data_IF_493629486792
#
_entry.id   IF_493629486792
#
_cell.length_a   1.000
_cell.length_b   1.000
_cell.length_c   1.000
_cell.angle_alpha   90.00
_cell.angle_beta   90.00
_cell.angle_gamma   90.00
#
_symmetry.space_group_name_H-M   'P 1'
#
loop_
_entity.id
_entity.type
_entity.pdbx_description
1 polymer ?
#
# COMPACT_ATOMS: atom_id res chain seq x y z
N UNK A 1 15.99 12.77 -18.14
CA UNK A 1 15.10 12.47 -19.61
C UNK A 1 15.63 12.30 -20.34
N UNK A 2 16.68 13.27 -21.18
CA UNK A 2 16.94 13.41 -22.52
C UNK A 2 17.88 12.48 -22.93
N UNK A 3 18.48 11.77 -22.02
CA UNK A 3 19.75 10.92 -22.22
C UNK A 3 19.16 9.83 -22.38
N UNK A 4 17.90 9.05 -20.93
CA UNK A 4 17.22 8.12 -21.14
C UNK A 4 16.77 7.86 -22.61
N UNK A 5 15.44 9.18 -22.82
CA UNK A 5 15.08 8.75 -24.33
C UNK A 5 16.36 8.46 -25.46
N UNK A 6 16.83 9.32 -24.92
CA UNK A 6 18.03 9.27 -25.99
C UNK A 6 19.00 7.83 -26.68
N UNK A 7 19.15 7.38 -25.10
CA UNK A 7 19.68 5.62 -25.25
C UNK A 7 18.49 4.64 -25.36
N UNK A 8 17.05 4.90 -25.34
CA UNK A 8 15.93 3.96 -25.88
C UNK A 8 15.84 4.32 -27.16
N UNK A 9 15.44 5.61 -28.05
CA UNK A 9 15.85 5.38 -29.30
C UNK A 9 17.11 5.12 -30.33
N UNK A 10 18.04 4.98 -29.50
CA UNK A 10 19.54 4.29 -30.40
C UNK A 10 19.38 3.00 -30.04
N UNK A 11 18.55 2.45 -29.27
CA UNK A 11 18.32 1.13 -28.96
C UNK A 11 17.18 0.62 -29.30
N UNK A 12 16.29 1.26 -30.79
CA UNK A 12 15.29 1.19 -30.87
C UNK A 12 14.03 0.91 -30.24
N UNK A 13 13.79 1.51 -29.68
CA UNK A 13 12.44 2.47 -29.02
C UNK A 13 12.36 3.44 -28.89
N UNK A 14 12.01 3.93 -30.12
CA UNK A 14 11.80 5.33 -30.33
C UNK A 14 10.48 6.11 -29.89
N UNK A 15 9.37 5.56 -29.68
CA UNK A 15 7.92 5.75 -28.84
C UNK A 15 8.25 5.35 -27.67
N UNK A 16 9.43 5.10 -26.56
CA UNK A 16 9.17 4.29 -25.35
C UNK A 16 9.32 6.09 -24.07
N UNK A 17 7.82 5.29 -23.11
CA UNK A 17 7.91 6.88 -22.13
C UNK A 17 8.82 6.64 -20.76
N UNK A 18 9.83 7.80 -20.69
CA UNK A 18 9.89 7.44 -19.41
C UNK A 18 9.62 8.79 -18.45
N UNK A 19 9.04 7.85 -17.34
CA UNK A 19 7.76 8.47 -16.13
C UNK A 19 9.06 8.61 -15.43
N UNK A 20 9.29 9.51 -14.66
CA UNK A 20 10.55 10.14 -13.94
C UNK A 20 9.38 10.56 -12.42
N UNK A 21 9.56 9.48 -11.57
CA UNK A 21 8.87 10.20 -10.50
C UNK A 21 10.12 10.80 -9.70
N UNK A 22 9.65 12.37 -9.78
CA UNK A 22 10.94 13.40 -8.66
C UNK A 22 10.60 13.16 -7.30
N UNK A 23 12.10 12.36 -6.58
CA UNK A 23 11.74 12.36 -4.93
C UNK A 23 11.64 13.75 -4.31
N UNK A 24 12.32 14.52 -4.83
CA UNK A 24 12.62 16.39 -4.31
C UNK A 24 11.85 17.13 -4.34
N UNK A 25 9.98 17.26 -5.00
CA UNK A 25 9.35 18.44 -4.70
C UNK A 25 8.17 17.63 -3.75
N UNK A 26 8.19 17.93 -2.69
CA UNK A 26 7.06 17.22 -1.84
C UNK A 26 5.87 17.62 -2.21
N UNK A 27 4.00 17.45 -1.68
CA UNK A 27 2.91 17.84 -2.97
C UNK A 27 2.84 19.42 -3.36
N UNK A 28 3.96 20.41 -3.02
CA UNK A 28 3.45 21.73 -3.40
C UNK A 28 3.93 21.49 -4.80
N UNK A 29 3.33 21.75 -5.61
CA UNK A 29 2.85 22.28 -7.00
C UNK A 29 3.73 24.05 -6.83
N UNK A 30 4.72 23.95 -7.17
CA UNK A 30 5.81 25.29 -7.25
C UNK A 30 4.88 25.79 -8.70
N UNK A 31 4.18 26.83 -8.66
CA UNK A 31 3.79 27.32 -9.83
C UNK A 31 4.56 28.01 -10.60
N UNK A 32 5.91 28.13 -10.43
CA UNK A 32 7.03 28.71 -11.46
C UNK A 32 7.90 27.75 -12.20
N UNK A 33 7.68 25.98 -12.08
CA UNK A 33 8.42 24.92 -13.03
C UNK A 33 7.38 24.98 -14.09
N UNK A 34 8.00 25.71 -15.17
CA UNK A 34 7.52 25.29 -16.64
C UNK A 34 7.89 23.37 -16.13
N UNK A 35 6.54 22.80 -16.14
CA UNK A 35 6.64 21.07 -16.61
C UNK A 35 6.17 21.50 -17.69
N UNK A 36 6.79 21.27 -18.85
CA UNK A 36 6.16 21.32 -20.61
C UNK A 36 5.60 20.24 -20.52
N UNK A 37 4.53 20.12 -19.64
CA UNK A 37 3.47 19.05 -19.86
C UNK A 37 2.88 18.87 -21.32
N UNK A 38 3.72 17.22 -22.21
CA UNK A 38 3.52 16.94 -23.71
C UNK A 38 1.78 16.57 -23.23
N UNK A 39 0.82 17.50 -24.16
CA UNK A 39 -0.46 17.18 -23.69
C UNK A 39 -0.81 15.70 -24.09
N UNK A 40 -0.02 15.11 -24.12
CA UNK A 40 -0.69 13.61 -24.53
C UNK A 40 -0.11 12.22 -24.00
N UNK A 41 -1.19 12.22 -23.07
CA UNK A 41 -0.81 11.10 -21.90
C UNK A 41 -0.04 10.71 -21.14
N UNK A 42 0.28 11.48 -19.97
CA UNK A 42 1.09 10.80 -18.70
C UNK A 42 0.31 10.74 -17.62
N UNK A 43 0.01 10.17 -16.51
CA UNK A 43 -0.41 10.16 -15.52
C UNK A 43 -0.80 11.14 -14.79
N UNK A 44 -2.20 11.53 -14.92
CA UNK A 44 -2.68 12.38 -14.01
C UNK A 44 -2.28 12.48 -12.52
N UNK A 45 -1.57 12.82 -12.26
CA UNK A 45 -1.46 12.60 -10.57
C UNK A 45 -2.50 13.97 -9.81
N UNK A 46 -3.72 13.22 -10.27
CA UNK A 46 -5.27 14.18 -9.21
C UNK A 46 -5.11 13.72 -8.24
N UNK A 47 -6.31 14.15 -7.81
CA UNK A 47 -6.99 13.76 -6.20
C UNK A 47 -7.36 12.49 -6.29
N UNK A 48 -8.35 12.22 -7.74
CA UNK A 48 -8.62 10.77 -8.18
C UNK A 48 -7.38 9.63 -7.68
N UNK A 49 -6.28 9.84 -8.62
CA UNK A 49 -5.49 9.21 -8.53
C UNK A 49 -4.83 9.08 -7.65
N UNK A 50 -5.02 10.01 -6.65
CA UNK A 50 -4.50 9.44 -4.90
C UNK A 50 -5.42 8.56 -3.81
N UNK A 51 -6.43 8.88 -4.50
CA UNK A 51 -7.92 8.32 -3.88
C UNK A 51 -7.94 7.21 -3.85
N UNK A 52 -7.52 6.80 -5.31
CA UNK A 52 -7.22 5.07 -6.01
C UNK A 52 -6.43 4.44 -5.35
N UNK A 53 -5.36 5.02 -5.32
CA UNK A 53 -4.04 4.29 -4.83
C UNK A 53 -4.20 4.12 -3.52
N UNK A 54 -4.88 4.95 -2.42
CA UNK A 54 -4.79 4.87 -0.89
C UNK A 54 -6.04 3.66 -0.97
N UNK A 55 -6.92 3.26 -1.48
CA UNK A 55 -7.88 2.32 -1.53
C UNK A 55 -7.32 0.95 -1.95
N UNK A 56 -6.67 0.98 -2.72
CA UNK A 56 -5.72 -0.16 -3.71
C UNK A 56 -4.95 -0.66 -2.56
N UNK A 57 -4.32 0.28 -1.90
CA UNK A 57 -2.69 0.14 -0.72
C UNK A 57 -3.86 -0.64 0.35
N UNK A 58 -4.69 0.07 0.87
CA UNK A 58 -5.53 -0.47 2.03
C UNK A 58 -6.04 -2.21 1.65
N UNK A 59 -6.82 -1.97 0.62
CA UNK A 59 -7.48 -3.07 0.25
C UNK A 59 -6.58 -4.35 0.05
N UNK A 60 -5.39 -4.14 0.05
CA UNK A 60 -4.39 -4.92 -0.34
C UNK A 60 -3.42 -5.11 0.97
N UNK A 61 -3.51 -4.17 1.68
CA UNK A 61 -3.42 -4.29 3.38
C UNK A 61 -3.92 -5.31 4.11
N UNK A 62 -5.34 -5.21 3.58
CA UNK A 62 -6.41 -5.91 4.23
C UNK A 62 -6.31 -7.52 3.82
N UNK A 63 -6.35 -7.54 2.83
CA UNK A 63 -5.92 -9.28 2.00
C UNK A 63 -4.46 -10.22 2.51
N UNK A 64 -3.56 -9.14 2.10
CA UNK A 64 -2.40 -9.52 2.73
C UNK A 64 -2.33 -10.51 4.28
N UNK A 65 -2.93 -9.30 4.85
CA UNK A 65 -2.49 -9.48 6.40
C UNK A 65 -3.51 -10.55 6.89
N UNK A 66 -4.90 -11.07 6.01
CA UNK A 66 -5.23 -12.04 5.98
C UNK A 66 -4.67 -13.38 5.77
N UNK A 67 -4.40 -13.27 4.73
CA UNK A 67 -3.43 -14.44 4.39
C UNK A 67 -2.46 -14.52 4.79
N UNK A 68 -1.30 -13.32 6.07
CA UNK A 68 -0.64 -14.12 6.81
C UNK A 68 -0.80 -14.66 7.91
N UNK A 69 -1.98 -14.48 8.43
CA UNK A 69 -2.45 -14.87 9.78
C UNK A 69 -2.99 -16.57 9.41
N UNK A 70 -3.99 -17.00 7.96
CA UNK A 70 -4.13 -18.05 7.77
C UNK A 70 -3.33 -19.01 7.30
N UNK A 71 -2.58 -18.74 6.76
CA UNK A 71 -0.89 -19.71 5.63
C UNK A 71 -0.26 -20.64 6.79
N UNK A 72 -0.51 -19.55 7.69
CA UNK A 72 0.67 -20.84 8.70
C UNK A 72 -0.09 -21.92 9.06
N UNK A 73 -0.96 -21.92 9.53
CA UNK A 73 -2.38 -22.61 10.05
C UNK A 73 -2.91 -23.65 9.20
N UNK A 74 -3.39 -23.30 7.37
CA UNK A 74 -3.95 -24.39 6.67
C UNK A 74 -3.51 -25.59 6.46
N UNK A 75 -4.85 -26.55 6.84
CA UNK A 75 -5.36 -27.97 6.83
C UNK A 75 -4.16 -28.32 5.43
N UNK A 76 -4.89 -27.64 3.98
CA UNK A 76 -4.49 -28.06 2.84
C UNK A 76 -3.61 -27.04 2.18
N UNK A 77 -2.27 -27.09 2.20
CA UNK A 77 -1.25 -26.90 1.94
C UNK A 77 -1.26 -26.11 0.33
N UNK A 78 -1.21 -24.20 0.31
CA UNK A 78 -1.54 -23.63 -0.60
C UNK A 78 -3.16 -23.10 -0.58
N UNK A 79 -4.16 -23.49 0.20
CA UNK A 79 -5.35 -23.07 0.29
C UNK A 79 -4.93 -21.70 -0.25
N UNK A 80 -4.79 -20.83 0.91
CA UNK A 80 -4.94 -19.29 1.06
C UNK A 80 -3.83 -18.54 -0.07
N UNK A 81 -3.10 -19.76 -0.44
CA UNK A 81 -2.36 -18.54 -1.86
C UNK A 81 -3.33 -18.58 -3.00
N UNK A 82 -4.12 -19.50 -3.32
CA UNK A 82 -4.70 -19.70 -4.38
C UNK A 82 -6.12 -19.22 -4.03
N UNK A 83 -6.32 -18.47 -2.88
CA UNK A 83 -7.63 -17.75 -2.46
C UNK A 83 -6.85 -16.17 -2.28
N UNK A 84 -5.79 -15.73 -2.25
CA UNK A 84 -5.14 -14.77 -2.35
C UNK A 84 -5.01 -14.03 -3.82
N UNK A 85 -4.33 -14.54 -4.49
CA UNK A 85 -4.40 -14.74 -6.16
C UNK A 85 -5.78 -14.18 -6.71
N UNK A 86 -6.76 -15.15 -6.82
CA UNK A 86 -8.14 -15.00 -6.64
C UNK A 86 -8.90 -13.41 -6.36
N UNK A 87 -8.34 -13.05 -4.89
CA UNK A 87 -8.84 -11.73 -4.45
C UNK A 87 -7.95 -10.84 -5.04
N UNK A 88 -6.71 -11.05 -5.20
CA UNK A 88 -6.27 -9.96 -6.25
C UNK A 88 -7.02 -9.60 -7.69
N UNK A 89 -7.18 -11.04 -8.12
CA UNK A 89 -7.51 -10.38 -9.50
C UNK A 89 -9.42 -10.05 -9.32
N UNK A 90 -10.11 -10.10 -7.94
CA UNK A 90 -11.44 -9.40 -7.97
C UNK A 90 -11.27 -8.10 -7.61
N UNK A 91 -10.26 -7.84 -7.03
CA UNK A 91 -9.75 -6.19 -6.89
C UNK A 91 -9.41 -5.57 -7.71
N UNK A 92 -8.37 -6.31 -8.50
CA UNK A 92 -8.22 -5.72 -10.48
C UNK A 92 -9.30 -5.63 -10.78
N UNK A 93 -9.95 -6.25 -11.30
CA UNK A 93 -11.38 -5.97 -11.68
C UNK A 93 -12.33 -4.89 -11.11
N UNK A 94 -12.48 -4.93 -9.44
CA UNK A 94 -13.32 -4.27 -9.15
C UNK A 94 -12.77 -2.59 -9.42
N UNK A 95 -11.81 -2.14 -9.78
CA UNK A 95 -11.30 -0.91 -9.83
C UNK A 95 -11.10 -1.07 -11.42
N UNK A 96 -10.93 -1.79 -12.42
CA UNK A 96 -11.58 -1.41 -13.20
C UNK A 96 -12.14 -1.17 -14.30
N UNK A 97 -13.40 -2.09 -13.22
CA UNK A 97 -14.71 -1.59 -13.72
C UNK A 97 -15.64 0.19 -12.66
N UNK A 98 -14.56 0.21 -12.11
CA UNK A 98 -15.26 1.33 -10.67
C UNK A 98 -16.29 0.55 -9.53
N UNK A 99 -16.50 -0.64 -9.36
CA UNK A 99 -16.77 -0.95 -8.46
C UNK A 99 -16.72 -0.75 -6.90
N UNK A 100 -17.67 -1.08 -5.93
CA UNK A 100 -17.45 -0.42 -4.93
C UNK A 100 -16.45 -1.86 -4.13
N UNK A 101 -14.95 -1.02 -4.17
CA UNK A 101 -14.04 -2.00 -3.44
C UNK A 101 -14.42 -2.60 -1.81
N UNK A 102 -15.23 -1.82 -1.12
CA UNK A 102 -15.69 -2.14 0.31
C UNK A 102 -16.69 -3.72 -0.02
N UNK A 103 -17.57 -3.57 -1.25
CA UNK A 103 -18.37 -4.58 -1.51
C UNK A 103 -17.15 -5.62 -1.54
N UNK A 104 -16.60 -5.26 -2.87
CA UNK A 104 -15.44 -6.51 -3.38
C UNK A 104 -14.77 -7.12 -2.09
N UNK A 105 -14.12 -6.35 -1.13
CA UNK A 105 -13.82 -6.65 0.00
C UNK A 105 -14.76 -7.83 1.03
N UNK A 106 -15.96 -7.60 1.45
CA UNK A 106 -17.03 -8.50 1.85
C UNK A 106 -17.19 -9.97 0.92
N UNK A 107 -16.96 -10.00 -0.04
CA UNK A 107 -17.08 -10.75 -1.37
C UNK A 107 -16.00 -11.74 -0.99
N UNK A 108 -14.77 -11.53 -1.05
CA UNK A 108 -13.16 -11.79 -0.81
C UNK A 108 -13.38 -12.36 0.69
N UNK A 109 -13.58 -11.73 1.68
CA UNK A 109 -14.12 -12.93 3.47
C UNK A 109 -14.27 -14.23 3.23
N UNK A 110 -15.24 -14.11 2.30
CA UNK A 110 -15.62 -15.19 2.58
C UNK A 110 -15.23 -16.75 2.26
N UNK A 111 -14.45 -16.58 1.06
CA UNK A 111 -13.23 -17.90 0.85
C UNK A 111 -12.38 -17.88 1.74
N UNK A 112 -11.95 -16.29 2.11
CA UNK A 112 -10.85 -16.96 3.53
C UNK A 112 -11.18 -17.78 4.46
N UNK A 113 -12.60 -17.54 4.74
CA UNK A 113 -13.26 -18.28 6.23
C UNK A 113 -13.47 -19.75 5.66
N UNK A 114 -13.41 -19.96 4.58
CA UNK A 114 -13.76 -21.05 4.38
C UNK A 114 -12.30 -22.12 4.38
N UNK A 115 -11.67 -21.70 4.60
CA UNK A 115 -10.33 -22.38 4.58
C UNK A 115 -9.93 -22.91 5.79
N UNK A 116 -10.27 -24.10 5.51
CA UNK A 116 -9.57 -24.98 6.94
C UNK A 116 -8.46 -25.24 7.81
N UNK A 117 -8.70 -24.63 8.75
CA UNK A 117 -7.31 -24.24 9.82
C UNK A 117 -6.88 -25.36 10.96
N UNK A 118 -5.84 -25.58 11.20
CA UNK A 118 -5.33 -26.02 12.65
C UNK A 118 -4.93 -24.90 13.84
N UNK A 119 -5.45 -24.30 14.36
CA UNK A 119 -4.85 -23.08 15.36
C UNK A 119 -3.97 -24.31 16.80
N UNK A 120 -4.70 -25.10 16.75
CA UNK A 120 -3.93 -26.15 17.97
C UNK A 120 -2.84 -25.99 17.61
N UNK A 121 -1.88 -26.29 16.88
CA UNK A 121 -0.58 -25.83 16.61
C UNK A 121 0.41 -24.66 17.08
N UNK A 122 1.16 -24.32 17.94
CA UNK A 122 1.67 -23.17 18.56
C UNK A 122 2.48 -22.86 17.32
N UNK A 123 2.20 -22.04 16.97
CA UNK A 123 4.00 -21.09 15.83
C UNK A 123 4.27 -20.28 16.73
N UNK A 124 5.65 -19.75 16.82
CA UNK A 124 6.08 -18.59 16.49
C UNK A 124 5.46 -17.52 16.16
N UNK A 125 5.61 -16.07 16.37
CA UNK A 125 4.76 -15.26 15.55
C UNK A 125 6.57 -14.73 15.77
N UNK A 126 6.59 -14.16 14.03
CA UNK A 126 7.73 -12.72 13.42
C UNK A 126 7.33 -11.75 13.22
N UNK A 127 7.45 -10.71 13.38
CA UNK A 127 7.55 -9.82 12.55
C UNK A 127 8.60 -9.25 11.79
N UNK A 128 8.26 -9.08 10.52
CA UNK A 128 9.68 -8.32 10.02
C UNK A 128 9.34 -7.20 10.04
N UNK A 129 10.78 -6.24 10.38
CA UNK A 129 10.87 -4.91 10.35
C UNK A 129 12.04 -4.00 9.70
N UNK A 130 11.89 -3.25 9.12
CA UNK A 130 13.10 -2.77 8.24
C UNK A 130 13.09 -1.73 7.16
N UNK A 131 13.68 -1.53 6.54
CA UNK A 131 13.70 -0.95 5.49
C UNK A 131 12.13 -1.19 4.43
N UNK A 132 11.56 0.14 4.15
CA UNK A 132 10.02 -0.06 3.35
C UNK A 132 10.07 -1.07 1.83
N UNK A 133 11.52 -1.07 1.65
CA UNK A 133 11.60 -2.18 0.23
C UNK A 133 11.27 -3.98 1.20
N UNK A 134 11.97 -4.27 2.01
CA UNK A 134 12.11 -5.48 3.08
C UNK A 134 11.04 -5.71 3.31
N UNK A 135 10.00 -5.00 3.29
CA UNK A 135 8.79 -5.61 3.87
C UNK A 135 7.39 -5.22 2.78
N UNK A 136 7.55 -4.70 1.58
CA UNK A 136 6.95 -4.37 0.62
C UNK A 136 7.09 -5.13 -0.53
N UNK A 137 8.67 -5.86 -0.45
CA UNK A 137 8.54 -6.40 -1.94
C UNK A 137 8.34 -8.00 -1.23
N UNK A 138 8.22 -8.69 -2.19
CA UNK A 138 7.87 -10.43 -1.97
C UNK A 138 8.60 -11.19 -2.92
N UNK A 139 9.13 -12.15 -3.11
CA UNK A 139 10.42 -12.83 -3.58
C UNK A 139 11.85 -12.31 -4.12
N UNK A 140 12.45 -11.90 -4.93
CA UNK A 140 13.83 -11.74 -4.99
C UNK A 140 14.11 -10.57 -3.98
N UNK A 141 13.30 -9.56 -4.09
CA UNK A 141 13.92 -8.34 -3.04
C UNK A 141 13.71 -8.29 -1.77
N UNK A 142 12.77 -9.33 -1.06
CA UNK A 142 13.12 -9.78 0.35
C UNK A 142 13.96 -10.97 0.83
N UNK A 143 14.54 -11.66 -0.50
CA UNK A 143 15.33 -12.75 -0.19
C UNK A 143 14.36 -14.22 0.14
N UNK A 144 13.35 -13.92 -0.34
CA UNK A 144 12.51 -14.59 0.49
C UNK A 144 12.17 -14.86 1.66
N UNK A 145 12.41 -14.18 2.42
CA UNK A 145 12.58 -14.26 3.87
C UNK A 145 11.36 -14.37 4.66
N UNK A 146 10.06 -14.18 3.89
CA UNK A 146 9.04 -14.47 4.83
C UNK A 146 8.48 -15.92 4.15
N UNK A 147 8.50 -16.15 3.02
CA UNK A 147 8.46 -18.00 2.70
C UNK A 147 9.48 -19.00 3.54
N UNK A 148 10.58 -18.25 3.66
CA UNK A 148 11.54 -19.08 4.28
C UNK A 148 11.46 -19.21 6.14
N UNK A 149 10.76 -18.27 6.90
CA UNK A 149 10.34 -18.20 7.82
C UNK A 149 9.06 -18.91 8.10
N UNK A 150 8.43 -18.93 7.23
CA UNK A 150 6.69 -19.65 7.24
C UNK A 150 7.07 -20.77 6.80
N UNK A 151 8.35 -21.82 6.23
CA UNK A 151 8.71 -23.09 6.19
C UNK A 151 9.26 -23.83 7.23
N UNK A 152 9.96 -22.47 8.11
CA UNK A 152 10.28 -23.41 9.63
C UNK A 152 9.59 -23.38 10.58
N UNK A 153 8.22 -22.72 10.06
CA UNK A 153 7.19 -23.12 11.08
C UNK A 153 6.92 -21.35 12.10
N UNK A 154 7.44 -20.98 11.28
CA UNK A 154 6.66 -19.56 12.56
C UNK A 154 5.15 -18.65 11.67
N UNK A 155 4.18 -17.53 12.58
CA UNK A 155 3.75 -17.04 11.78
C UNK A 155 4.01 -15.44 11.36
N UNK A 156 4.29 -15.46 10.57
CA UNK A 156 5.26 -14.15 9.67
C UNK A 156 3.89 -13.20 9.66
N UNK A 157 4.42 -12.26 10.43
CA UNK A 157 3.47 -10.75 10.11
C UNK A 157 4.58 -9.96 9.26
N UNK A 158 4.45 -9.27 8.53
CA UNK A 158 4.92 -7.78 7.79
C UNK A 158 3.76 -6.78 8.02
N UNK A 159 4.49 -5.70 8.38
CA UNK A 159 3.86 -4.35 8.44
C UNK A 159 3.16 -3.90 7.10
N UNK A 160 1.51 -3.49 7.46
CA UNK A 160 0.89 -2.83 6.35
C UNK A 160 1.69 -1.78 5.71
N UNK A 161 1.40 -1.14 4.55
CA UNK A 161 1.67 0.13 4.29
C UNK A 161 1.11 0.90 4.66
N UNK A 162 -0.10 0.54 5.14
CA UNK A 162 -1.18 1.73 6.12
C UNK A 162 -0.21 2.23 7.18
N UNK A 163 0.20 0.99 8.12
CA UNK A 163 0.85 1.64 9.31
C UNK A 163 1.89 2.86 8.97
N UNK A 164 2.64 2.15 7.75
CA UNK A 164 4.07 3.51 7.03
C UNK A 164 2.85 5.42 7.13
N UNK A 165 1.83 5.16 6.24
CA UNK A 165 1.41 6.20 6.30
C UNK A 165 0.98 6.74 7.45
N UNK A 166 0.37 6.22 8.72
CA UNK A 166 0.29 6.56 9.86
C UNK A 166 1.46 7.18 10.49
N UNK A 167 2.77 6.43 10.69
CA UNK A 167 4.23 7.08 10.86
C UNK A 167 4.08 8.56 10.20
N UNK A 168 4.38 8.44 8.91
CA UNK A 168 4.66 9.90 8.21
C UNK A 168 3.86 10.67 8.73
N UNK A 169 2.17 10.71 8.83
CA UNK A 169 1.49 11.73 9.05
C UNK A 169 1.64 12.12 10.46
N UNK A 170 2.04 10.95 11.52
CA UNK A 170 2.37 11.44 13.12
C UNK A 170 3.66 12.21 13.15
N UNK A 171 4.88 12.12 12.05
CA UNK A 171 6.01 12.74 12.34
C UNK A 171 5.98 13.75 11.30
N UNK A 172 4.94 14.29 10.65
CA UNK A 172 4.68 15.38 10.22
C UNK A 172 3.83 16.20 11.29
N UNK A 173 3.00 15.73 12.45
CA UNK A 173 2.25 16.26 12.89
C UNK A 173 3.26 17.13 14.20
N UNK A 174 4.30 15.94 14.21
CA UNK A 174 5.03 16.23 15.61
C UNK A 174 6.29 17.17 15.23
N UNK A 175 6.75 17.39 14.03
CA UNK A 175 7.25 18.33 13.64
C UNK A 175 6.74 19.56 13.64
N UNK A 176 5.23 19.60 13.29
CA UNK A 176 4.54 20.83 13.26
C UNK A 176 4.26 21.36 14.50
N UNK A 177 4.44 20.59 15.45
CA UNK A 177 4.27 20.64 17.30
C UNK A 177 5.67 21.51 17.73
N UNK A 178 6.53 21.40 17.27
CA UNK A 178 7.88 21.71 17.42
C UNK A 178 7.77 23.29 16.81
N UNK A 179 7.05 23.43 15.70
CA UNK A 179 6.88 24.71 15.28
C UNK A 179 6.12 26.07 15.43
N UNK A 180 5.09 25.33 16.65
CA UNK A 180 4.30 26.25 17.12
C UNK A 180 4.77 27.37 18.11
N UNK A 181 4.73 28.62 17.68
CA UNK A 181 5.49 30.12 18.43
C UNK A 181 6.47 30.48 17.62
N UNK A 182 6.91 29.79 16.76
CA UNK A 182 8.14 29.95 15.60
C UNK A 182 7.47 30.70 14.51
N UNK A 183 6.94 29.99 13.93
CA UNK A 183 6.25 29.48 12.45
C UNK A 183 4.85 30.37 12.13
N UNK A 184 4.44 31.12 11.65
CA UNK A 184 3.37 31.91 11.34
C UNK A 184 2.07 31.04 10.39
N UNK A 185 1.20 30.25 11.03
CA UNK A 185 0.64 29.68 10.44
C UNK A 185 0.89 27.59 10.91
N UNK A 186 1.53 27.83 12.07
CA UNK A 186 2.20 26.55 12.18
C UNK A 186 0.55 26.24 13.09
N UNK A 187 -0.14 26.55 13.49
CA UNK A 187 -1.38 25.98 14.31
C UNK A 187 -2.37 25.35 12.82
N UNK A 188 -2.63 26.75 12.24
CA UNK A 188 -3.47 26.20 11.07
C UNK A 188 -2.89 24.64 9.86
N UNK A 189 -1.84 24.09 10.08
CA UNK A 189 -1.03 23.40 9.29
C UNK A 189 -1.07 22.17 9.94
N UNK A 190 -1.17 22.35 11.37
CA UNK A 190 -1.08 21.46 12.54
C UNK A 190 -2.77 20.54 12.35
N UNK A 191 -3.73 21.58 12.76
CA UNK A 191 -5.13 21.08 12.99
C UNK A 191 -5.18 20.28 11.20
N UNK A 192 -5.17 20.90 10.32
CA UNK A 192 -5.12 20.29 8.94
C UNK A 192 -4.39 18.86 8.74
N UNK A 193 -3.48 19.02 9.61
CA UNK A 193 -2.87 17.40 9.37
C UNK A 193 -3.70 16.50 10.46
N UNK A 194 -3.79 16.99 11.50
CA UNK A 194 -4.56 16.18 12.46
C UNK A 194 -5.83 15.90 11.97
N UNK A 195 -6.83 16.96 11.39
CA UNK A 195 -7.92 16.27 10.66
C UNK A 195 -7.76 14.78 9.52
N UNK A 196 -6.64 15.08 8.69
CA UNK A 196 -6.20 14.28 7.41
C UNK A 196 -5.65 13.19 8.26
N UNK A 197 -5.08 12.99 9.74
CA UNK A 197 -4.67 11.50 10.05
C UNK A 197 -6.32 10.76 10.68
N UNK A 198 -7.09 11.90 11.18
CA UNK A 198 -8.47 11.12 11.60
C UNK A 198 -8.80 10.40 10.39
N UNK A 199 -9.32 11.66 9.42
CA UNK A 199 -10.23 10.89 8.07
C UNK A 199 -8.89 9.99 7.71
N UNK A 200 -8.09 9.48 7.73
CA UNK A 200 -7.30 8.25 7.09
C UNK A 200 -7.61 7.27 8.19
N UNK A 201 -7.59 7.41 9.23
CA UNK A 201 -8.38 6.58 10.59
C UNK A 201 -9.74 5.66 10.17
N UNK A 202 -10.48 6.53 10.01
CA UNK A 202 -11.47 6.31 9.71
C UNK A 202 -12.09 5.86 8.51
N UNK A 203 -11.37 5.96 7.60
CA UNK A 203 -11.30 5.39 6.18
C UNK A 203 -10.77 4.17 6.41
N UNK A 204 -9.44 3.88 7.18
CA UNK A 204 -8.81 2.62 7.20
C UNK A 204 -9.90 2.01 7.77
N UNK A 205 -10.37 2.03 9.08
CA UNK A 205 -11.67 1.46 9.62
C UNK A 205 -12.51 0.80 9.28
N UNK A 206 -12.86 1.47 8.20
CA UNK A 206 -13.94 1.29 7.52
C UNK A 206 -13.74 0.31 5.98
N UNK A 207 -12.66 0.21 5.96
CA UNK A 207 -12.49 -0.83 5.12
C UNK A 207 -12.05 -2.25 5.49
N UNK A 208 -11.24 -2.44 6.44
CA UNK A 208 -11.32 -2.98 7.47
C UNK A 208 -12.59 -3.71 8.12
N UNK A 209 -13.71 -3.16 8.17
CA UNK A 209 -15.06 -3.14 9.02
C UNK A 209 -15.19 -4.37 7.74
N UNK A 210 -14.87 -4.33 6.42
CA UNK A 210 -15.69 -5.50 5.44
C UNK A 210 -14.91 -6.81 5.59
N UNK A 211 -13.72 -7.47 6.50
CA UNK A 211 -13.21 -8.25 7.28
C UNK A 211 -13.64 -8.93 8.50
N UNK A 212 -14.36 -7.52 9.19
CA UNK A 212 -14.80 -7.99 10.63
C UNK A 212 -13.89 -7.71 11.25
N UNK A 213 -12.63 -6.92 11.11
CA UNK A 213 -11.35 -6.29 12.02
C UNK A 213 -12.41 -5.08 12.72
N UNK A 214 -12.36 -5.39 14.05
CA UNK A 214 -12.70 -4.45 14.81
C UNK A 214 -11.80 -3.52 15.16
#
# INVERSE_FOLDING_TARGET
EAEYRKALTDSGFPNFRVMILQQSGGLTEDPTSETTAEPNGGIDFNRTFFATVLRALIASDIINTMAQRIRPYEITPGATDEVLSNAREMLADSFARGNSVWLTLRRIRKPFESIEVDYTRLKPKVRITGEFWAQTTEGDGSYKLRSWLESEGAEVLTEPIGTWIDYILYGAISRQKERLGIVSGARKRLVTLWLGLRLYKSFYTFYRSAFGFR
#
